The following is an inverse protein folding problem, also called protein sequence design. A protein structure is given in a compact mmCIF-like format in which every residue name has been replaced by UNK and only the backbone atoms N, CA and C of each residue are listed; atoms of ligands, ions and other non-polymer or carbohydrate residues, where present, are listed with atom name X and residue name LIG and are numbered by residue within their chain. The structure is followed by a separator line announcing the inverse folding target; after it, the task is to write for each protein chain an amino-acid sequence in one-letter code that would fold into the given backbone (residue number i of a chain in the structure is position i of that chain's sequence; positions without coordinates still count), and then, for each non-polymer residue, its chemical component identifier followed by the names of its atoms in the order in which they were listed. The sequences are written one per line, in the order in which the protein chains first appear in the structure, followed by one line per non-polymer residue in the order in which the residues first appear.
data_IF_527699540358
#
_entry.id   IF_527699540358
#
_cell.length_a   1.000
_cell.length_b   1.000
_cell.length_c   1.000
_cell.angle_alpha   90.00
_cell.angle_beta   90.00
_cell.angle_gamma   90.00
#
_symmetry.space_group_name_H-M   'P 1'
#
loop_
_entity.id
_entity.type
_entity.pdbx_description
1 polymer ?
#
# COMPACT_ATOMS: atom_id res chain seq x y z
N UNK A 1 31.75 52.60 -22.60
CA UNK A 1 31.92 51.66 -24.00
C UNK A 1 31.07 50.74 -23.58
N UNK A 2 30.08 50.11 -24.39
CA UNK A 2 29.31 48.68 -24.52
C UNK A 2 29.08 47.68 -23.79
N UNK A 3 28.60 47.24 -23.51
CA UNK A 3 26.96 46.84 -24.71
C UNK A 3 26.07 46.00 -23.83
N UNK A 4 24.60 46.32 -23.67
CA UNK A 4 23.39 45.47 -23.09
C UNK A 4 23.67 44.07 -23.70
N UNK A 5 22.99 43.06 -23.18
CA UNK A 5 22.76 41.85 -23.49
C UNK A 5 21.42 41.42 -22.56
N UNK A 6 20.43 41.94 -23.14
CA UNK A 6 18.79 41.22 -22.35
C UNK A 6 18.46 39.96 -23.45
N UNK A 7 18.31 38.88 -23.24
CA UNK A 7 17.80 37.44 -23.85
C UNK A 7 16.79 37.35 -23.74
N UNK A 8 15.35 37.45 -24.31
CA UNK A 8 14.34 37.19 -24.61
C UNK A 8 14.40 35.68 -24.70
N UNK A 9 13.67 34.67 -24.40
CA UNK A 9 12.78 33.54 -24.94
C UNK A 9 11.50 33.37 -24.73
N UNK A 10 11.43 33.87 -25.92
CA UNK A 10 9.46 33.84 -26.31
C UNK A 10 9.52 32.64 -27.44
N UNK A 11 9.37 31.46 -27.23
CA UNK A 11 9.08 30.63 -28.09
C UNK A 11 7.76 29.77 -28.09
N UNK A 12 6.28 30.99 -28.67
CA UNK A 12 5.15 31.08 -29.00
C UNK A 12 5.43 30.12 -30.45
N UNK A 13 4.61 28.70 -30.31
CA UNK A 13 4.83 27.81 -31.58
C UNK A 13 2.77 27.87 -31.39
N UNK A 14 1.98 28.32 -32.18
CA UNK A 14 0.60 28.43 -31.83
C UNK A 14 0.60 27.98 -33.70
N UNK A 15 0.08 26.61 -34.45
CA UNK A 15 -0.52 26.45 -35.21
C UNK A 15 -1.35 25.36 -35.29
N UNK A 16 -2.52 26.35 -35.18
CA UNK A 16 -3.88 26.13 -36.33
C UNK A 16 -4.31 24.84 -36.28
N UNK A 17 -5.84 24.15 -35.87
CA UNK A 17 -6.79 23.47 -36.19
C UNK A 17 -7.04 23.61 -37.76
N UNK A 18 -7.16 22.22 -38.15
CA UNK A 18 -8.18 22.16 -39.53
C UNK A 18 -8.48 20.86 -39.15
N UNK A 19 -9.79 20.50 -39.41
CA UNK A 19 -10.67 19.34 -39.92
C UNK A 19 -10.98 18.02 -40.55
N UNK A 20 -11.57 17.03 -39.90
CA UNK A 20 -12.22 16.11 -40.46
C UNK A 20 -11.01 14.88 -41.46
N UNK A 21 -11.47 13.95 -41.23
CA UNK A 21 -11.20 12.43 -41.69
C UNK A 21 -11.34 11.21 -41.08
N UNK A 22 -12.82 10.96 -40.75
CA UNK A 22 -13.37 9.96 -40.22
C UNK A 22 -12.84 8.35 -41.44
N UNK A 23 -12.22 7.49 -40.71
CA UNK A 23 -11.94 6.40 -41.43
C UNK A 23 -12.03 5.26 -40.09
N UNK A 24 -13.28 4.55 -40.32
CA UNK A 24 -14.06 3.69 -38.92
C UNK A 24 -13.00 2.65 -39.47
N UNK A 25 -12.32 2.37 -38.88
CA UNK A 25 -12.38 0.28 -38.40
C UNK A 25 -13.19 -0.57 -37.59
N UNK A 26 -14.16 -0.81 -38.01
CA UNK A 26 -15.05 -1.51 -37.21
C UNK A 26 -14.14 -2.79 -36.39
N UNK A 27 -14.34 -2.84 -35.10
CA UNK A 27 -13.86 -4.13 -34.49
C UNK A 27 -13.86 -3.82 -32.81
N UNK A 28 -15.20 -3.72 -32.20
CA UNK A 28 -15.23 -4.40 -31.00
C UNK A 28 -17.23 -4.18 -30.77
N UNK A 29 -17.78 -5.06 -31.03
CA UNK A 29 -18.91 -5.71 -30.95
C UNK A 29 -19.52 -6.67 -29.86
N UNK A 30 -18.91 -6.63 -28.99
CA UNK A 30 -19.30 -6.87 -27.62
C UNK A 30 -19.91 -6.39 -26.42
N UNK A 31 -20.07 -5.19 -26.38
CA UNK A 31 -20.19 -4.81 -24.63
C UNK A 31 -21.79 -3.24 -24.92
N UNK A 32 -22.15 -3.66 -25.85
CA UNK A 32 -23.62 -2.53 -25.91
C UNK A 32 -25.00 -3.19 -25.67
N UNK A 33 -24.57 -4.76 -25.42
CA UNK A 33 -26.31 -5.36 -24.86
C UNK A 33 -26.66 -5.37 -23.29
N UNK A 34 -25.83 -5.49 -22.43
CA UNK A 34 -26.28 -5.01 -21.50
C UNK A 34 -26.85 -3.70 -20.44
N UNK A 35 -26.56 -2.54 -21.82
CA UNK A 35 -27.59 -1.42 -21.04
C UNK A 35 -28.95 -1.25 -21.28
N UNK A 36 -29.56 -2.21 -22.10
CA UNK A 36 -30.69 -2.47 -22.57
C UNK A 36 -31.47 -3.30 -21.86
N UNK A 37 -30.85 -3.85 -21.36
CA UNK A 37 -31.44 -5.34 -20.50
C UNK A 37 -31.98 -4.83 -18.79
N UNK A 38 -31.61 -3.67 -18.37
CA UNK A 38 -31.96 -2.90 -17.39
C UNK A 38 -32.65 -1.71 -17.26
N UNK A 39 -33.29 -1.34 -18.56
CA UNK A 39 -34.16 -0.79 -18.87
C UNK A 39 -35.29 -0.74 -18.82
N UNK A 40 -35.28 -2.03 -19.12
CA UNK A 40 -36.92 -2.17 -19.19
C UNK A 40 -37.69 -3.06 -17.70
N UNK A 41 -36.86 -3.15 -16.75
CA UNK A 41 -37.37 -3.48 -15.66
C UNK A 41 -37.73 -2.47 -14.60
N UNK A 42 -37.41 -1.38 -14.92
CA UNK A 42 -38.20 0.05 -14.22
C UNK A 42 -39.35 0.63 -14.69
N UNK A 43 -40.08 -0.04 -15.40
CA UNK A 43 -41.24 1.04 -16.58
C UNK A 43 -42.37 -0.14 -16.26
N UNK A 44 -43.35 -0.56 -14.66
CA UNK A 44 -44.73 -1.08 -14.32
C UNK A 44 -45.14 -0.66 -13.70
N UNK A 45 -45.63 0.68 -12.94
CA UNK A 45 -46.37 0.64 -11.63
C UNK A 45 -47.78 1.79 -12.03
N UNK A 46 -48.93 1.71 -11.80
CA UNK A 46 -50.11 1.91 -11.53
C UNK A 46 -50.90 1.88 -13.31
N UNK A 47 -52.21 1.25 -13.08
CA UNK A 47 -53.22 1.35 -12.56
C UNK A 47 -54.34 0.11 -13.06
N UNK A 48 -55.59 -0.14 -12.20
CA UNK A 48 -56.85 -0.51 -12.56
C UNK A 48 -56.95 -1.86 -12.13
N UNK A 49 -57.98 -1.79 -10.89
CA UNK A 49 -59.22 -2.57 -10.55
C UNK A 49 -59.68 -4.12 -11.35
N UNK A 50 -59.77 -4.90 -10.24
CA UNK A 50 -61.32 -6.08 -10.05
C UNK A 50 -60.83 -7.24 -11.08
N UNK A 51 -61.29 -8.36 -11.46
CA UNK A 51 -61.86 -9.27 -10.15
C UNK A 51 -61.41 -10.89 -9.77
N UNK A 52 -61.87 -11.43 -8.38
CA UNK A 52 -62.17 -12.65 -8.17
C UNK A 52 -62.03 -13.57 -8.96
N UNK A 53 -60.79 -14.75 -9.15
CA UNK A 53 -61.20 -16.39 -8.70
C UNK A 53 -59.95 -16.82 -8.02
N UNK A 54 -60.45 -17.97 -7.56
CA UNK A 54 -59.47 -18.83 -6.74
C UNK A 54 -58.53 -19.74 -7.32
N UNK A 55 -57.17 -20.14 -6.89
CA UNK A 55 -55.85 -21.11 -7.27
C UNK A 55 -55.25 -21.05 -6.65
N UNK A 56 -54.68 -22.18 -6.06
CA UNK A 56 -53.63 -22.63 -5.11
C UNK A 56 -52.40 -22.79 -5.68
N UNK A 57 -50.98 -22.79 -5.90
CA UNK A 57 -50.00 -22.50 -6.35
C UNK A 57 -48.97 -21.18 -6.17
N UNK A 58 -48.35 -21.01 -4.99
CA UNK A 58 -46.93 -20.75 -4.39
C UNK A 58 -46.15 -21.78 -4.69
N UNK A 59 -45.48 -21.50 -6.04
CA UNK A 59 -44.56 -21.90 -6.54
C UNK A 59 -43.08 -20.97 -5.64
N UNK A 60 -42.80 -21.21 -4.76
CA UNK A 60 -41.46 -20.28 -4.41
C UNK A 60 -40.86 -20.81 -5.83
N UNK A 61 -40.52 -19.65 -6.78
CA UNK A 61 -39.97 -19.52 -7.79
C UNK A 61 -38.54 -18.99 -7.24
N UNK A 62 -37.83 -20.15 -6.53
CA UNK A 62 -36.43 -19.72 -6.42
C UNK A 62 -35.17 -19.04 -7.90
N UNK A 63 -35.76 -17.76 -7.38
CA UNK A 63 -35.08 -17.01 -8.38
C UNK A 63 -33.69 -17.11 -8.38
N UNK A 64 -33.04 -17.87 -9.11
CA UNK A 64 -31.51 -18.08 -9.12
C UNK A 64 -30.73 -16.92 -8.43
N UNK A 65 -29.75 -16.66 -7.62
CA UNK A 65 -29.49 -15.68 -7.05
C UNK A 65 -28.37 -15.13 -8.54
N UNK A 66 -28.36 -13.83 -8.41
CA UNK A 66 -27.83 -12.97 -9.49
C UNK A 66 -26.60 -13.60 -9.24
N UNK A 67 -25.53 -13.80 -10.38
CA UNK A 67 -24.05 -14.17 -10.08
C UNK A 67 -23.47 -13.11 -8.97
N UNK A 68 -23.11 -13.26 -7.87
CA UNK A 68 -22.13 -12.56 -7.11
C UNK A 68 -20.94 -12.63 -7.33
N UNK A 69 -20.56 -11.19 -7.19
CA UNK A 69 -19.00 -10.86 -7.67
C UNK A 69 -18.61 -11.24 -6.33
N UNK A 70 -17.26 -12.06 -6.84
CA UNK A 70 -15.91 -12.38 -5.88
C UNK A 70 -15.44 -10.89 -5.32
N UNK A 71 -14.92 -10.84 -3.88
CA UNK A 71 -14.50 -9.97 -3.31
C UNK A 71 -13.18 -9.08 -4.21
N UNK A 72 -12.28 -9.54 -5.31
CA UNK A 72 -11.39 -9.11 -5.66
C UNK A 72 -12.51 -8.35 -7.12
N UNK A 73 -13.32 -8.70 -7.90
CA UNK A 73 -13.61 -7.97 -9.16
C UNK A 73 -14.63 -7.18 -8.29
N UNK A 74 -15.44 -7.22 -7.01
CA UNK A 74 -15.44 -5.73 -6.14
C UNK A 74 -14.51 -5.10 -5.85
N UNK A 75 -13.27 -5.00 -5.60
CA UNK A 75 -12.01 -4.49 -5.55
C UNK A 75 -11.78 -3.70 -6.76
N UNK A 76 -11.98 -4.39 -7.76
CA UNK A 76 -11.38 -4.00 -9.02
C UNK A 76 -12.80 -2.95 -9.37
N UNK A 77 -13.78 -3.04 -9.14
CA UNK A 77 -14.55 -2.26 -9.37
C UNK A 77 -14.46 -0.58 -8.17
N UNK A 78 -14.08 -1.17 -7.32
CA UNK A 78 -13.65 0.17 -6.42
C UNK A 78 -12.37 0.99 -6.85
N UNK A 79 -11.65 0.65 -7.69
CA UNK A 79 -10.32 0.88 -8.16
C UNK A 79 -10.26 1.53 -9.25
N UNK A 80 -11.20 1.31 -10.03
CA UNK A 80 -12.08 1.46 -11.25
C UNK A 80 -12.90 3.18 -11.03
N UNK A 81 -13.11 3.20 -9.24
CA UNK A 81 -14.01 4.67 -9.40
C UNK A 81 -15.47 4.35 -9.57
N UNK A 82 -15.89 2.63 -9.78
CA UNK A 82 -17.22 2.16 -9.66
C UNK A 82 -18.29 1.98 -8.36
N UNK A 83 -17.98 3.17 -7.69
CA UNK A 83 -18.30 2.84 -6.33
C UNK A 83 -19.69 2.56 -5.79
N UNK A 84 -20.80 2.84 -6.98
CA UNK A 84 -22.17 2.58 -7.28
C UNK A 84 -22.23 0.85 -7.17
N UNK A 85 -21.30 0.73 -8.57
CA UNK A 85 -21.52 -0.86 -8.40
C UNK A 85 -20.96 -1.77 -7.91
N UNK A 86 -19.88 -1.28 -6.69
CA UNK A 86 -19.37 -2.11 -5.68
C UNK A 86 -20.26 -2.10 -4.55
N UNK A 87 -20.66 -0.92 -4.08
CA UNK A 87 -21.98 -0.82 -3.48
C UNK A 87 -22.76 -1.81 -3.46
N UNK A 88 -23.64 -2.05 -4.58
CA UNK A 88 -24.58 -3.22 -5.16
C UNK A 88 -23.97 -4.65 -5.07
N UNK A 89 -22.66 -4.86 -5.41
CA UNK A 89 -22.10 -6.11 -5.45
C UNK A 89 -21.84 -6.74 -3.84
N UNK A 90 -21.52 -5.77 -2.94
CA UNK A 90 -21.36 -5.65 -1.60
C UNK A 90 -22.55 -6.26 -0.99
N UNK A 91 -23.34 -5.47 -1.25
CA UNK A 91 -24.47 -6.03 -0.83
C UNK A 91 -24.90 -7.38 -0.82
N UNK A 92 -25.16 -7.82 -1.94
CA UNK A 92 -25.41 -9.05 -2.39
C UNK A 92 -24.46 -10.14 -2.07
N UNK A 93 -23.16 -9.53 -2.27
CA UNK A 93 -21.80 -10.10 -1.33
C UNK A 93 -22.45 -10.93 0.03
N UNK A 94 -22.71 -9.79 1.06
CA UNK A 94 -22.51 -9.77 2.28
C UNK A 94 -24.31 -10.48 2.67
N UNK A 95 -24.97 -10.62 1.74
CA UNK A 95 -26.08 -11.34 2.02
C UNK A 95 -25.71 -13.22 2.15
N UNK A 96 -24.76 -12.98 0.93
CA UNK A 96 -24.27 -14.82 1.45
C UNK A 96 -23.22 -15.07 2.40
N UNK A 97 -21.84 -14.47 2.48
CA UNK A 97 -21.63 -14.39 3.71
C UNK A 97 -21.19 -13.32 4.15
N UNK A 98 -22.35 -12.94 5.39
CA UNK A 98 -22.89 -11.85 6.38
C UNK A 98 -21.69 -11.49 6.77
N UNK A 99 -20.69 -12.20 7.66
CA UNK A 99 -19.54 -11.93 8.60
C UNK A 99 -18.27 -12.00 7.88
N UNK A 100 -18.16 -11.65 6.65
CA UNK A 100 -17.01 -11.17 6.03
C UNK A 100 -16.56 -9.87 6.58
N UNK A 101 -15.07 -9.71 7.64
CA UNK A 101 -14.76 -8.53 7.60
C UNK A 101 -14.42 -7.63 6.92
N UNK A 102 -13.99 -7.92 5.72
CA UNK A 102 -13.43 -7.18 4.36
C UNK A 102 -14.20 -6.76 3.84
N UNK A 103 -15.49 -7.10 3.72
CA UNK A 103 -16.63 -6.92 2.72
C UNK A 103 -17.58 -5.81 3.57
N UNK A 104 -17.47 -6.16 4.60
CA UNK A 104 -18.27 -5.31 5.82
C UNK A 104 -17.24 -3.80 5.91
N UNK A 105 -16.27 -4.02 5.85
CA UNK A 105 -15.12 -2.60 5.98
C UNK A 105 -15.44 -1.96 5.19
N UNK A 106 -15.15 -2.24 3.74
CA UNK A 106 -15.15 -1.97 2.08
C UNK A 106 -16.73 -1.07 2.06
N UNK A 107 -18.31 -1.88 2.80
CA UNK A 107 -19.23 -1.45 2.06
C UNK A 107 -19.31 -0.11 3.05
N UNK A 108 -18.87 -0.15 4.66
CA UNK A 108 -18.87 0.85 5.24
C UNK A 108 -18.15 2.13 4.88
N UNK A 109 -16.97 1.81 4.49
CA UNK A 109 -16.48 3.19 3.46
C UNK A 109 -16.81 3.73 2.88
N UNK A 110 -17.41 2.94 1.66
CA UNK A 110 -18.53 3.41 0.39
C UNK A 110 -19.96 3.97 0.90
N UNK A 111 -20.48 4.20 2.28
CA UNK A 111 -21.99 3.91 2.23
C UNK A 111 -21.92 4.88 3.78
N UNK A 112 -21.05 5.13 4.52
CA UNK A 112 -21.08 6.38 5.25
C UNK A 112 -20.32 7.48 5.33
N UNK A 113 -21.17 8.65 5.23
CA UNK A 113 -20.46 10.30 4.54
C UNK A 113 -18.73 9.98 5.48
N UNK A 114 -17.95 10.51 4.68
CA UNK A 114 -16.67 10.90 5.25
C UNK A 114 -15.86 11.89 6.13
N UNK A 115 -17.31 13.09 6.37
CA UNK A 115 -16.90 13.98 6.99
C UNK A 115 -17.63 13.59 8.00
N UNK A 116 -18.63 13.11 8.37
CA UNK A 116 -19.69 12.39 9.25
C UNK A 116 -18.42 11.79 10.14
N UNK A 117 -17.72 10.22 9.75
CA UNK A 117 -17.39 9.72 9.78
C UNK A 117 -15.74 9.84 10.33
N UNK A 118 -15.03 10.72 9.75
CA UNK A 118 -13.88 10.91 9.93
C UNK A 118 -13.71 12.57 10.56
N UNK A 119 -14.71 13.29 11.01
CA UNK A 119 -14.61 14.73 11.22
C UNK A 119 -14.09 15.64 10.54
N UNK A 120 -14.16 17.38 10.89
CA UNK A 120 -13.30 18.29 9.82
C UNK A 120 -11.85 18.00 9.88
N UNK A 121 -11.70 18.16 8.76
CA UNK A 121 -10.31 18.76 8.69
C UNK A 121 -9.14 19.61 9.36
N UNK A 122 -8.17 19.02 9.73
CA UNK A 122 -7.34 19.84 10.47
C UNK A 122 -6.11 19.76 10.64
N UNK A 123 -5.86 19.73 9.42
CA UNK A 123 -4.50 19.84 8.50
C UNK A 123 -4.82 20.09 6.97
N UNK A 124 -3.62 19.75 5.75
CA UNK A 124 -3.13 19.59 4.73
C UNK A 124 -2.53 19.06 4.55
N UNK A 125 -2.09 18.26 3.22
CA UNK A 125 -0.62 17.45 2.79
C UNK A 125 -0.59 17.39 1.38
N UNK A 126 0.66 17.81 0.97
CA UNK A 126 1.05 17.90 -0.25
C UNK A 126 1.26 16.19 -0.51
N UNK A 127 1.14 15.95 -1.64
CA UNK A 127 1.27 14.34 -2.13
C UNK A 127 2.59 14.84 -2.68
N UNK A 128 3.47 13.78 -2.06
CA UNK A 128 4.96 13.47 -2.76
C UNK A 128 5.46 12.54 -3.72
N UNK A 129 6.02 12.16 -4.31
CA UNK A 129 6.57 11.21 -5.12
C UNK A 129 6.57 9.45 -4.23
N UNK A 130 5.89 8.86 -4.74
CA UNK A 130 5.34 6.87 -3.58
C UNK A 130 4.03 7.52 -3.08
N UNK A 131 3.37 8.38 -2.86
CA UNK A 131 2.41 8.40 -1.61
C UNK A 131 0.97 7.77 -2.29
N UNK A 132 0.50 6.45 -2.27
CA UNK A 132 -0.71 5.90 -2.38
C UNK A 132 -1.96 6.40 -0.91
N UNK A 133 -3.08 6.45 -1.85
CA UNK A 133 -4.13 6.81 -0.46
C UNK A 133 -4.47 5.42 0.71
N UNK A 134 -3.65 4.72 0.18
CA UNK A 134 -3.56 3.35 1.19
C UNK A 134 -2.12 3.50 2.10
N UNK A 135 -1.32 3.81 2.15
CA UNK A 135 -0.25 4.33 2.27
C UNK A 135 -0.34 5.99 3.37
N UNK A 136 -1.06 7.00 2.65
CA UNK A 136 -1.33 7.97 3.20
C UNK A 136 -2.78 7.91 4.27
N UNK A 137 -3.76 6.92 4.54
CA UNK A 137 -4.91 6.41 5.26
C UNK A 137 -3.73 5.50 6.54
N UNK A 138 -2.38 4.62 6.18
CA UNK A 138 -2.03 4.32 7.53
C UNK A 138 -1.34 4.89 7.94
N UNK A 139 -0.80 6.17 7.35
CA UNK A 139 0.04 7.40 8.15
C UNK A 139 -0.86 7.93 9.09
N UNK A 140 -2.07 8.78 8.65
CA UNK A 140 -3.28 9.91 8.64
C UNK A 140 -4.52 9.34 9.35
N UNK A 141 -4.08 8.17 9.14
CA UNK A 141 -5.72 7.36 9.94
C UNK A 141 -5.64 6.39 10.63
N UNK A 142 -4.39 5.75 10.85
CA UNK A 142 -3.50 4.58 11.86
C UNK A 142 -4.20 3.51 10.69
N UNK A 143 -5.13 3.53 9.44
CA UNK A 143 -5.30 2.07 9.07
C UNK A 143 -5.22 2.18 7.69
N UNK A 144 -4.46 1.37 7.30
CA UNK A 144 -4.09 1.18 5.32
C UNK A 144 -5.13 1.33 5.05
N UNK A 145 -6.38 0.31 5.71
CA UNK A 145 -7.45 -0.19 4.61
C UNK A 145 -8.47 1.32 4.41
N UNK A 146 -8.76 2.13 5.13
CA UNK A 146 -9.22 3.34 4.84
C UNK A 146 -9.21 4.23 3.96
N UNK A 147 -8.63 3.57 3.14
CA UNK A 147 -8.04 4.62 1.97
C UNK A 147 -9.05 5.08 0.98
N UNK A 148 -10.14 4.30 0.93
CA UNK A 148 -11.73 4.52 -0.12
C UNK A 148 -12.01 5.74 0.91
N UNK A 149 -12.15 5.59 2.10
CA UNK A 149 -13.10 6.72 2.57
C UNK A 149 -11.97 7.90 3.11
N UNK A 150 -10.45 7.81 2.90
CA UNK A 150 -10.04 8.73 2.63
C UNK A 150 -10.03 9.58 1.44
N UNK A 151 -9.99 8.83 0.02
CA UNK A 151 -10.15 9.21 -1.43
C UNK A 151 -11.57 9.71 -1.32
N UNK A 152 -12.51 9.27 -0.94
CA UNK A 152 -13.81 10.11 -0.86
C UNK A 152 -13.95 11.61 -0.57
N UNK A 153 -13.13 11.55 1.34
CA UNK A 153 -13.08 12.63 1.45
C UNK A 153 -12.44 13.66 0.92
N UNK A 154 -11.62 13.34 -0.23
CA UNK A 154 -10.87 14.29 -0.61
C UNK A 154 -11.20 14.40 -2.33
N UNK A 155 -12.89 13.78 -2.37
CA UNK A 155 -13.35 14.17 -3.49
C UNK A 155 -12.20 13.07 -4.59
N UNK A 156 -11.32 11.99 -4.20
CA UNK A 156 -10.66 10.77 -4.85
C UNK A 156 -11.14 9.79 -5.36
N UNK A 157 -11.84 9.48 -6.53
CA UNK A 157 -12.16 8.21 -6.55
C UNK A 157 -11.13 6.94 -7.05
N UNK A 158 -10.75 6.88 -7.73
CA UNK A 158 -9.86 6.19 -7.76
C UNK A 158 -8.29 6.62 -7.12
N UNK A 159 -7.56 5.24 -6.95
CA UNK A 159 -5.86 5.58 -6.69
C UNK A 159 -5.17 6.13 -7.62
N UNK A 160 -5.10 6.11 -9.08
CA UNK A 160 -4.52 6.53 -9.66
C UNK A 160 -4.54 8.31 -10.22
N UNK A 161 -5.85 8.84 -9.14
CA UNK A 161 -6.13 10.29 -9.81
C UNK A 161 -5.19 10.78 -8.43
N UNK A 162 -4.23 10.07 -7.53
CA UNK A 162 -4.11 10.73 -6.74
C UNK A 162 -2.57 11.41 -7.58
N UNK A 163 -2.61 12.95 -7.36
CA UNK A 163 -0.96 13.23 -8.49
C UNK A 163 -0.04 13.72 -7.08
N UNK A 164 1.06 13.78 -7.69
CA UNK A 164 2.10 14.08 -6.97
C UNK A 164 1.98 16.24 -6.93
N UNK A 165 1.89 16.63 -5.77
CA UNK A 165 1.91 17.99 -5.67
C UNK A 165 0.57 18.41 -5.17
N UNK A 166 -0.49 17.50 -5.72
CA UNK A 166 -2.07 18.00 -5.18
C UNK A 166 -2.07 17.77 -3.47
N UNK A 167 -2.87 18.94 -3.53
CA UNK A 167 -2.92 18.58 -2.14
C UNK A 167 -4.25 18.25 -1.40
N UNK A 168 -4.26 17.63 -0.56
CA UNK A 168 -5.15 16.94 0.19
C UNK A 168 -5.17 17.40 1.55
N UNK A 169 -7.19 16.93 2.20
CA UNK A 169 -7.38 17.29 3.35
C UNK A 169 -7.29 16.06 4.40
N UNK A 170 -6.75 16.52 5.62
CA UNK A 170 -6.22 15.42 6.35
C UNK A 170 -7.37 15.49 7.58
N UNK A 171 -8.34 14.17 7.92
CA UNK A 171 -9.03 14.68 8.83
C UNK A 171 -8.64 14.33 10.31
N UNK A 172 -9.43 15.02 11.60
CA UNK A 172 -8.87 14.25 12.88
C UNK A 172 -9.63 13.30 13.59
N UNK A 173 -8.72 12.08 12.96
CA UNK A 173 -8.57 10.79 14.45
C UNK A 173 -7.81 11.12 15.64
N UNK A 174 -8.44 11.07 17.09
CA UNK A 174 -7.63 11.11 17.90
C UNK A 174 -6.17 10.45 17.89
N UNK A 175 -5.36 10.55 17.38
CA UNK A 175 -4.33 11.30 17.89
C UNK A 175 -2.80 11.37 17.31
N UNK A 176 -2.89 13.23 17.03
CA UNK A 176 -1.76 13.44 16.95
C UNK A 176 -0.35 13.43 18.30
N UNK A 177 0.75 12.95 17.02
CA UNK A 177 2.01 13.39 17.82
C UNK A 177 3.06 13.07 16.42
N UNK A 178 3.86 14.23 16.68
CA UNK A 178 4.97 14.85 15.86
C UNK A 178 4.90 15.25 13.87
N UNK A 179 4.22 16.36 14.28
CA UNK A 179 4.59 17.36 12.88
C UNK A 179 6.11 18.09 13.79
N UNK A 180 7.01 18.37 13.03
CA UNK A 180 7.08 19.46 12.03
C UNK A 180 8.19 19.42 10.84
N UNK A 181 7.83 19.52 9.57
CA UNK A 181 8.17 20.45 8.45
C UNK A 181 7.38 21.20 7.62
N UNK A 182 7.39 22.68 7.79
CA UNK A 182 6.22 23.49 7.11
C UNK A 182 7.07 24.45 5.78
N UNK A 183 6.52 24.80 5.38
CA UNK A 183 5.85 26.66 5.17
C UNK A 183 4.38 26.39 5.21
N UNK A 184 3.92 27.31 6.12
CA UNK A 184 2.63 28.08 5.87
C UNK A 184 3.30 29.19 5.01
N UNK A 185 1.49 29.27 4.50
CA UNK A 185 1.30 31.09 3.90
C UNK A 185 -0.07 31.58 4.59
N UNK A 186 -0.15 32.30 5.23
CA UNK A 186 -1.29 33.28 5.38
C UNK A 186 -0.26 34.07 5.91
N UNK A 187 -0.41 35.62 4.91
CA UNK A 187 -0.11 36.95 5.57
C UNK A 187 -1.45 37.38 5.92
N UNK A 188 -0.82 38.36 7.33
CA UNK A 188 -1.13 39.36 7.83
C UNK A 188 -0.78 39.89 8.73
N UNK A 189 -0.14 40.76 9.35
CA UNK A 189 0.53 41.86 9.72
C UNK A 189 1.08 42.32 11.19
N UNK A 190 2.17 43.15 10.99
CA UNK A 190 2.56 43.77 12.21
C UNK A 190 3.60 43.31 12.97
N UNK A 191 5.24 44.11 12.83
CA UNK A 191 5.80 44.28 13.31
C UNK A 191 5.99 43.96 15.06
N UNK A 192 7.75 43.48 15.40
CA UNK A 192 8.74 44.06 15.86
C UNK A 192 9.88 43.39 15.63
N UNK A 193 10.61 43.94 15.76
CA UNK A 193 11.86 43.13 16.18
C UNK A 193 12.60 43.18 16.99
N UNK A 194 13.16 41.80 17.43
CA UNK A 194 14.48 41.91 18.15
C UNK A 194 15.29 40.94 18.00
N UNK A 195 16.35 41.00 17.58
CA UNK A 195 17.41 39.84 17.90
C UNK A 195 18.11 40.32 18.92
N UNK A 196 18.85 39.57 19.85
CA UNK A 196 20.50 38.79 19.17
C UNK A 196 20.82 37.77 19.94
N UNK A 197 21.74 36.69 19.01
CA UNK A 197 22.96 35.99 19.88
C UNK A 197 22.78 34.94 20.64
N UNK A 198 23.09 33.91 20.68
CA UNK A 198 24.57 33.26 19.99
C UNK A 198 24.52 31.93 20.65
N UNK A 199 25.51 31.58 19.40
CA UNK A 199 26.80 30.58 19.47
C UNK A 199 26.40 29.18 19.32
N UNK A 200 27.14 28.35 18.49
CA UNK A 200 27.14 26.82 17.95
C UNK A 200 28.43 26.30 19.35
N UNK A 201 27.90 24.94 19.49
CA UNK A 201 28.87 24.10 20.12
C UNK A 201 29.02 22.48 18.95
N UNK A 202 30.08 22.57 18.38
CA UNK A 202 31.23 21.64 17.96
C UNK A 202 31.34 20.65 18.71
N UNK A 203 31.22 19.42 18.58
CA UNK A 203 32.37 18.32 19.40
C UNK A 203 32.23 17.01 18.17
N UNK A 204 33.40 16.86 17.69
CA UNK A 204 34.38 16.00 16.97
C UNK A 204 34.92 15.27 18.09
N UNK A 205 34.58 13.76 17.77
CA UNK A 205 36.23 13.30 17.98
C UNK A 205 36.20 12.31 19.56
N UNK A 206 36.38 10.95 19.04
CA UNK A 206 37.05 10.25 19.78
C UNK A 206 37.11 9.02 18.92
N UNK A 207 38.53 8.33 17.82
CA UNK A 207 39.01 7.98 17.77
C UNK A 207 39.53 6.74 18.67
N UNK A 208 39.56 5.53 18.86
CA UNK A 208 41.17 4.73 18.57
C UNK A 208 40.75 3.34 18.47
N UNK A 209 40.60 2.25 17.71
CA UNK A 209 42.38 1.74 17.11
C UNK A 209 41.99 0.11 17.94
N UNK A 210 41.67 -1.28 17.35
CA UNK A 210 42.53 -1.52 16.58
C UNK A 210 42.15 -3.03 16.49
N UNK A 211 42.65 -3.32 15.46
CA UNK A 211 43.17 -4.84 15.37
C UNK A 211 41.75 -5.94 15.03
N UNK A 212 41.88 -6.61 13.72
CA UNK A 212 42.10 -7.67 12.70
C UNK A 212 42.37 -9.26 13.37
N UNK A 213 41.79 -10.17 12.89
CA UNK A 213 42.55 -11.11 12.44
C UNK A 213 41.37 -12.22 11.79
N UNK A 214 41.37 -12.67 10.27
CA UNK A 214 40.53 -13.79 9.58
C UNK A 214 42.09 -14.55 10.01
N UNK A 215 41.93 -15.78 9.16
CA UNK A 215 40.86 -16.76 8.99
C UNK A 215 40.63 -18.38 8.95
N UNK A 216 39.70 -19.08 8.49
CA UNK A 216 39.92 -20.03 8.12
C UNK A 216 38.57 -20.92 7.57
N UNK A 217 38.56 -20.80 6.18
CA UNK A 217 37.63 -22.32 5.68
C UNK A 217 38.06 -23.55 5.96
N UNK A 218 37.06 -24.75 5.73
CA UNK A 218 36.75 -24.97 3.67
C UNK A 218 35.40 -25.36 4.08
N UNK A 219 35.20 -25.80 2.64
CA UNK A 219 34.26 -26.54 2.10
C UNK A 219 34.03 -28.09 2.35
N UNK A 220 32.98 -28.59 1.93
CA UNK A 220 32.47 -28.50 0.67
C UNK A 220 30.81 -29.43 1.07
N UNK A 221 29.43 -29.46 0.45
CA UNK A 221 29.16 -30.55 -0.15
C UNK A 221 28.18 -29.99 -0.73
N UNK A 222 27.84 -30.03 -2.53
CA UNK A 222 26.43 -29.93 -2.81
C UNK A 222 25.66 -31.08 -2.55
N UNK A 223 24.54 -31.20 -2.29
CA UNK A 223 23.15 -31.80 -2.95
C UNK A 223 22.13 -31.05 -3.19
N UNK A 224 21.91 -31.36 -4.18
CA UNK A 224 20.58 -30.94 -5.28
C UNK A 224 19.16 -32.09 -4.68
N UNK A 225 18.27 -31.35 -4.36
CA UNK A 225 16.85 -31.92 -3.83
C UNK A 225 15.90 -30.83 -4.41
N UNK A 226 14.97 -30.54 -5.66
CA UNK A 226 13.89 -29.77 -6.06
C UNK A 226 12.93 -31.22 -5.57
N UNK A 227 11.52 -30.49 -5.81
CA UNK A 227 10.46 -30.67 -4.83
C UNK A 227 10.06 -31.34 -4.37
N UNK A 228 9.00 -31.81 -3.63
CA UNK A 228 7.65 -32.55 -3.34
C UNK A 228 7.15 -31.78 -2.19
N UNK A 229 5.79 -31.18 -2.42
CA UNK A 229 4.70 -30.86 -1.49
C UNK A 229 4.30 -32.29 -1.57
N UNK A 230 4.11 -32.18 0.21
CA UNK A 230 3.14 -33.38 0.58
C UNK A 230 3.04 -32.91 2.13
N UNK A 231 1.89 -32.40 2.70
CA UNK A 231 0.75 -32.29 3.67
C UNK A 231 0.96 -33.03 5.08
N UNK A 232 0.77 -32.18 5.56
CA UNK A 232 0.73 -31.70 7.05
C UNK A 232 0.16 -33.19 7.68
N UNK A 233 1.12 -33.78 8.73
CA UNK A 233 1.20 -34.05 10.04
C UNK A 233 2.08 -34.86 10.28
N UNK A 234 3.55 -34.00 10.75
CA UNK A 234 4.59 -34.78 11.20
C UNK A 234 4.19 -35.27 13.39
N UNK A 235 3.67 -36.15 13.00
CA UNK A 235 3.84 -36.38 14.64
C UNK A 235 5.31 -36.11 14.85
N UNK A 236 5.28 -34.76 15.63
CA UNK A 236 6.50 -34.46 15.89
C UNK A 236 6.96 -35.38 17.19
N UNK A 237 8.39 -35.72 17.43
CA UNK A 237 8.08 -36.94 18.40
C UNK A 237 8.40 -35.59 19.53
N UNK A 238 7.98 -36.03 20.88
CA UNK A 238 8.44 -35.42 21.71
C UNK A 238 9.36 -34.44 22.30
N UNK A 239 9.45 -33.33 22.34
CA UNK A 239 10.70 -32.44 22.68
C UNK A 239 10.99 -32.72 24.03
N UNK A 240 12.44 -32.99 23.98
CA UNK A 240 12.40 -32.95 25.77
C UNK A 240 12.40 -32.08 26.64
N UNK A 241 11.99 -31.75 27.83
CA UNK A 241 11.96 -30.74 28.77
C UNK A 241 12.81 -29.66 28.48
N UNK A 242 14.48 -29.82 28.10
CA UNK A 242 15.79 -29.16 27.89
C UNK A 242 15.61 -28.51 26.85
N UNK A 243 15.31 -29.59 26.36
CA UNK A 243 14.51 -28.63 24.55
C UNK A 243 13.38 -27.83 24.56
N UNK A 244 12.20 -27.73 25.64
CA UNK A 244 11.26 -26.96 25.53
C UNK A 244 11.82 -25.77 26.07
N UNK A 245 12.84 -25.90 27.16
CA UNK A 245 13.05 -24.70 27.77
C UNK A 245 14.10 -23.90 27.19
N UNK A 246 14.96 -24.79 26.01
CA UNK A 246 15.79 -23.57 25.12
C UNK A 246 14.96 -23.02 23.70
N UNK A 247 13.84 -23.62 23.51
CA UNK A 247 13.08 -22.96 22.44
C UNK A 247 12.29 -21.81 23.33
N UNK A 248 11.88 -21.83 24.57
CA UNK A 248 11.09 -20.84 25.44
C UNK A 248 12.50 -19.61 25.32
N UNK A 249 13.12 -20.06 25.71
CA UNK A 249 14.13 -19.50 26.22
C UNK A 249 14.94 -18.18 24.71
N UNK A 250 14.58 -18.90 23.64
CA UNK A 250 14.88 -18.15 22.44
C UNK A 250 13.96 -17.18 21.99
N UNK A 251 12.66 -17.93 22.23
CA UNK A 251 11.64 -17.01 21.95
C UNK A 251 11.26 -15.64 22.89
N UNK A 252 12.19 -15.35 24.08
CA UNK A 252 12.26 -14.72 25.19
C UNK A 252 12.96 -13.74 24.81
N UNK A 253 14.54 -14.73 24.12
CA UNK A 253 15.58 -13.45 23.30
C UNK A 253 14.79 -12.34 22.50
N UNK A 254 13.88 -13.43 21.55
CA UNK A 254 13.51 -12.78 20.62
C UNK A 254 12.60 -11.55 20.81
N UNK A 255 11.74 -11.69 21.82
CA UNK A 255 10.75 -10.67 22.31
C UNK A 255 11.62 -9.43 22.83
N UNK A 256 12.70 -9.94 23.64
CA UNK A 256 13.64 -8.88 24.00
C UNK A 256 14.45 -8.41 23.40
N UNK A 257 14.49 -8.46 21.83
CA UNK A 257 14.91 -8.02 21.40
C UNK A 257 14.06 -6.75 20.09
N UNK A 258 12.95 -7.68 19.80
CA UNK A 258 12.06 -6.89 19.28
C UNK A 258 11.51 -5.45 20.38
N UNK A 259 11.68 -5.48 21.63
CA UNK A 259 11.93 -4.21 22.32
C UNK A 259 12.52 -3.42 22.28
N UNK A 260 13.93 -3.61 21.77
CA UNK A 260 14.95 -3.26 21.81
C UNK A 260 14.83 -2.58 20.08
N UNK A 261 14.22 -2.86 19.43
CA UNK A 261 13.51 -2.66 17.75
C UNK A 261 14.70 -3.10 16.61
N UNK A 262 15.66 -4.22 17.70
CA UNK A 262 16.35 -4.86 17.04
C UNK A 262 16.10 -6.18 16.14
N UNK A 263 15.26 -5.86 15.07
CA UNK A 263 14.78 -6.65 13.94
C UNK A 263 15.37 -7.78 13.66
N UNK A 264 16.38 -7.93 12.94
CA UNK A 264 17.42 -8.79 12.81
C UNK A 264 17.70 -9.48 14.02
N UNK A 265 17.90 -9.48 14.50
CA UNK A 265 18.61 -10.38 16.19
C UNK A 265 17.02 -10.70 16.60
N UNK A 266 16.18 -10.30 16.32
CA UNK A 266 14.54 -11.05 16.87
C UNK A 266 14.26 -11.69 15.79
N UNK A 267 14.61 -11.67 14.33
CA UNK A 267 14.12 -12.63 13.68
C UNK A 267 15.26 -13.96 13.79
N UNK A 268 16.15 -13.69 14.19
CA UNK A 268 17.47 -14.86 14.37
C UNK A 268 16.36 -15.89 15.64
N UNK A 269 15.99 -14.76 16.62
CA UNK A 269 16.14 -15.59 18.06
C UNK A 269 14.71 -16.54 18.04
N UNK A 270 13.78 -15.82 17.08
CA UNK A 270 12.70 -16.85 16.40
C UNK A 270 12.64 -17.66 15.59
N UNK A 271 13.65 -17.65 14.54
CA UNK A 271 13.68 -18.86 13.82
C UNK A 271 14.42 -19.86 14.50
N UNK A 272 15.82 -19.66 15.72
CA UNK A 272 16.14 -20.62 16.87
C UNK A 272 14.92 -21.32 17.78
N UNK A 273 14.11 -20.34 18.14
CA UNK A 273 12.85 -20.99 18.53
C UNK A 273 12.12 -21.84 17.85
N UNK A 274 11.80 -21.70 16.23
CA UNK A 274 10.72 -22.44 15.65
C UNK A 274 11.40 -23.65 15.35
N UNK A 275 12.88 -23.24 14.95
CA UNK A 275 13.63 -24.49 14.83
C UNK A 275 13.65 -25.98 15.92
N UNK A 276 13.77 -25.48 16.84
CA UNK A 276 13.34 -26.17 17.76
C UNK A 276 11.91 -27.18 18.41
N UNK A 277 11.14 -25.43 18.37
CA UNK A 277 9.41 -26.38 18.61
C UNK A 277 8.93 -25.81 17.68
N UNK A 278 8.71 -25.67 16.31
CA UNK A 278 7.82 -25.46 15.09
C UNK A 278 6.22 -25.05 15.78
N UNK A 279 6.28 -25.59 17.20
CA UNK A 279 4.38 -25.84 17.85
C UNK A 279 4.02 -24.15 18.72
N UNK A 280 5.32 -23.37 18.63
CA UNK A 280 5.29 -22.38 19.31
C UNK A 280 4.40 -21.29 18.79
N UNK A 281 3.27 -21.12 19.10
CA UNK A 281 2.48 -19.86 18.22
C UNK A 281 2.64 -18.98 18.39
N UNK A 282 3.17 -18.29 19.59
CA UNK A 282 3.55 -17.04 19.68
C UNK A 282 4.73 -16.72 18.99
N UNK A 283 6.14 -17.56 19.05
CA UNK A 283 6.81 -17.46 17.91
C UNK A 283 6.87 -17.05 16.89
N UNK A 284 5.74 -18.42 16.60
CA UNK A 284 5.29 -17.67 14.96
C UNK A 284 4.49 -16.36 14.50
N UNK A 285 3.65 -16.07 15.43
CA UNK A 285 3.18 -14.64 15.20
C UNK A 285 3.94 -13.67 15.17
N UNK A 286 5.01 -13.68 16.02
CA UNK A 286 5.98 -12.88 16.27
C UNK A 286 7.10 -12.79 15.14
N UNK A 287 7.12 -13.38 14.67
CA UNK A 287 8.07 -13.91 13.56
C UNK A 287 7.79 -13.30 12.70
N UNK A 288 6.51 -13.58 12.06
CA UNK A 288 5.89 -13.10 11.37
C UNK A 288 5.73 -11.44 11.00
N UNK A 289 5.56 -10.89 12.22
CA UNK A 289 5.26 -9.45 12.74
C UNK A 289 7.24 -8.58 11.98
N UNK A 290 7.90 -9.45 12.97
CA UNK A 290 9.23 -9.17 12.34
C UNK A 290 9.63 -9.35 11.01
N UNK A 291 9.60 -10.53 10.36
CA UNK A 291 9.98 -10.24 9.25
C UNK A 291 8.92 -9.22 8.23
N UNK A 292 7.60 -8.74 8.58
CA UNK A 292 6.78 -7.36 7.96
C UNK A 292 7.32 -6.34 8.04
N UNK A 293 8.08 -6.03 9.28
CA UNK A 293 8.81 -4.61 9.40
C UNK A 293 10.27 -5.20 8.87
N UNK A 294 10.86 -5.85 8.90
CA UNK A 294 12.39 -5.98 8.15
C UNK A 294 11.73 -5.66 6.92
N UNK A 295 10.96 -6.23 6.15
CA UNK A 295 10.87 -6.24 4.57
C UNK A 295 10.18 -4.07 4.57
N UNK A 296 9.66 -3.85 5.42
CA UNK A 296 9.50 -1.94 5.34
C UNK A 296 10.52 -1.27 5.93
N UNK A 297 11.91 -2.01 6.80
CA UNK A 297 12.68 -1.29 7.19
C UNK A 297 13.47 -1.15 5.35
N UNK A 298 13.99 -2.28 5.05
CA UNK A 298 14.72 -2.35 3.51
C UNK A 298 14.18 -1.77 2.59
N UNK A 299 12.63 -1.51 2.50
CA UNK A 299 12.36 -0.46 1.66
C UNK A 299 12.48 0.65 1.56
N UNK A 300 12.37 1.44 3.03
CA UNK A 300 12.24 2.82 3.86
C UNK A 300 13.93 2.86 3.12
N UNK A 301 15.23 2.29 3.33
CA UNK A 301 16.30 2.77 3.49
C UNK A 301 16.57 2.13 1.99
N UNK A 302 16.45 1.76 0.84
CA UNK A 302 16.52 1.73 -0.85
C UNK A 302 15.63 2.71 -1.25
N UNK A 303 14.33 3.50 -0.70
CA UNK A 303 13.60 4.75 -1.21
C UNK A 303 14.98 5.90 -1.10
N UNK A 304 15.47 6.09 0.11
CA UNK A 304 16.60 6.36 0.68
C UNK A 304 18.05 6.86 -0.07
N UNK A 305 18.06 5.12 -0.42
CA UNK A 305 19.07 5.76 -1.68
C UNK A 305 19.12 5.75 -2.97
N UNK A 306 17.52 5.32 -3.06
CA UNK A 306 17.13 5.86 -4.58
C UNK A 306 17.09 7.31 -4.87
N UNK A 307 16.54 8.13 -3.70
CA UNK A 307 16.39 9.39 -4.08
C UNK A 307 18.02 10.25 -3.77
N UNK A 308 19.10 9.53 -3.27
CA UNK A 308 20.48 9.50 -3.24
C UNK A 308 21.18 9.83 -4.77
N UNK A 309 20.45 8.73 -5.55
CA UNK A 309 20.57 8.29 -6.72
C UNK A 309 21.75 6.92 -6.44
N UNK A 310 21.84 6.43 -5.24
CA UNK A 310 22.54 5.40 -5.47
C UNK A 310 21.44 3.82 -5.82
N UNK A 311 22.15 3.76 -7.22
CA UNK A 311 20.99 3.34 -7.76
C UNK A 311 21.34 1.70 -7.27
N UNK A 312 22.73 1.50 -7.00
CA UNK A 312 23.10 -0.09 -6.78
C UNK A 312 22.45 -0.55 -5.43
N UNK A 313 23.22 0.29 -4.46
CA UNK A 313 22.50 0.23 -2.83
C UNK A 313 20.76 0.20 -3.10
N UNK A 314 20.39 0.47 -3.63
CA UNK A 314 18.62 1.05 -3.93
C UNK A 314 17.89 -0.55 -4.15
N UNK A 315 18.87 -0.98 -5.25
CA UNK A 315 18.26 -2.29 -5.78
C UNK A 315 18.47 -3.10 -4.79
N UNK A 316 19.85 -3.26 -3.98
CA UNK A 316 20.13 -4.47 -3.51
C UNK A 316 19.26 -4.30 -2.18
N UNK A 317 19.15 -3.31 -1.42
CA UNK A 317 17.89 -3.31 -0.68
C UNK A 317 16.64 -3.53 -1.29
N UNK A 318 15.76 -3.73 -1.89
CA UNK A 318 14.48 -4.30 -2.48
C UNK A 318 14.87 -5.33 -2.92
N UNK A 319 16.12 -5.98 -3.09
CA UNK A 319 16.31 -7.24 -3.14
C UNK A 319 16.03 -8.12 -1.75
N UNK A 320 16.88 -7.26 -0.96
CA UNK A 320 16.84 -8.11 0.47
C UNK A 320 15.33 -7.95 0.95
N UNK A 321 14.40 -7.06 0.25
CA UNK A 321 12.82 -6.86 1.04
C UNK A 321 12.19 -8.17 0.41
N UNK A 322 12.37 -8.65 -1.26
CA UNK A 322 11.69 -9.18 -2.28
C UNK A 322 12.53 -10.54 -1.53
N UNK A 323 13.76 -11.13 -1.47
CA UNK A 323 13.80 -12.46 -0.37
C UNK A 323 13.13 -12.49 1.01
N UNK A 324 12.71 -11.73 1.50
CA UNK A 324 11.90 -12.11 2.62
C UNK A 324 10.50 -11.66 2.84
N UNK A 325 9.89 -10.89 1.27
CA UNK A 325 8.49 -11.22 1.10
C UNK A 325 8.37 -10.83 -0.25
N UNK A 326 7.97 -12.27 -1.74
CA UNK A 326 8.44 -11.97 -2.63
C UNK A 326 7.12 -11.42 -3.33
N UNK A 327 6.05 -11.03 -2.74
CA UNK A 327 4.93 -10.57 -3.19
C UNK A 327 4.62 -9.32 -2.61
N UNK A 328 6.37 -8.33 -2.14
CA UNK A 328 5.79 -7.29 -1.32
C UNK A 328 5.99 -5.86 -2.89
N UNK A 329 4.59 -5.77 -3.36
CA UNK A 329 4.41 -4.80 -4.40
C UNK A 329 5.48 -3.43 -4.87
N UNK A 330 5.37 -3.02 -3.61
CA UNK A 330 6.17 -1.53 -3.90
C UNK A 330 7.67 -2.00 -3.91
N UNK A 331 8.31 -3.37 -3.63
CA UNK A 331 9.81 -2.98 -3.57
C UNK A 331 9.95 -3.87 -5.28
N UNK A 332 8.70 -4.69 -5.64
CA UNK A 332 8.93 -5.25 -7.55
C UNK A 332 8.87 -3.99 -8.20
N UNK A 333 8.05 -3.28 -7.70
CA UNK A 333 7.64 -1.68 -8.93
C UNK A 333 8.64 -0.68 -8.87
N UNK A 334 9.23 -0.20 -7.45
CA UNK A 334 10.83 0.17 -7.40
C UNK A 334 12.06 -0.12 -7.91
N UNK A 335 12.27 -1.40 -7.56
CA UNK A 335 13.47 -2.05 -8.32
C UNK A 335 13.72 -2.29 -9.33
N UNK A 336 12.40 -2.50 -10.35
CA UNK A 336 12.26 -2.18 -11.87
C UNK A 336 12.64 -1.09 -12.51
N UNK A 337 12.30 0.10 -11.68
CA UNK A 337 12.53 1.48 -11.96
C UNK A 337 13.91 1.76 -12.04
N UNK A 338 14.60 1.55 -10.96
CA UNK A 338 16.38 1.49 -11.06
C UNK A 338 16.98 0.98 -11.76
N UNK A 339 16.68 -0.11 -12.02
CA UNK A 339 17.37 -0.90 -13.21
C UNK A 339 17.45 -0.13 -13.86
N UNK A 340 16.04 0.17 -14.63
CA UNK A 340 15.78 0.81 -15.84
C UNK A 340 16.43 2.12 -15.84
N UNK A 341 16.46 2.75 -14.80
CA UNK A 341 17.08 4.63 -14.51
C UNK A 341 18.85 4.27 -14.55
N UNK A 342 18.87 2.96 -13.84
CA UNK A 342 20.82 2.75 -14.31
C UNK A 342 21.09 2.49 -15.72
N UNK A 343 20.35 1.72 -15.93
CA UNK A 343 20.32 1.14 -17.82
C UNK A 343 20.54 2.15 -18.69
N UNK A 344 19.72 3.61 -18.39
CA UNK A 344 19.77 4.90 -19.29
C UNK A 344 21.40 5.55 -18.92
N UNK A 345 21.57 6.17 -17.41
CA UNK A 345 22.63 6.49 -17.16
C UNK A 345 23.89 5.89 -17.84
N UNK A 346 24.07 4.59 -17.52
CA UNK A 346 25.21 3.48 -18.35
C UNK A 346 25.03 4.00 -19.96
N UNK A 347 23.88 4.21 -20.40
CA UNK A 347 24.14 4.77 -21.88
C UNK A 347 24.84 6.47 -22.22
N UNK A 348 24.22 6.78 -21.33
CA UNK A 348 24.73 8.20 -21.67
C UNK A 348 26.06 8.59 -21.23
N UNK A 349 26.69 7.74 -20.73
CA UNK A 349 27.92 7.74 -20.31
C UNK A 349 29.58 6.94 -21.13
N UNK A 350 28.65 6.57 -22.14
CA UNK A 350 29.09 5.16 -23.13
C UNK A 350 29.59 6.44 -24.59
N UNK A 351 29.09 7.71 -24.52
CA UNK A 351 29.10 8.88 -25.82
C UNK A 351 29.82 9.97 -25.57
#
# INVERSE_FOLDING_TARGET
MRASMVFSFRIMLLVTLLTSGAVSISGCAQVQDFGKMLKNAQTSTASGDSDTAAGIGQEKSATKPAPSLSLKQIMQLIENGEHAQARTALETFLRNDPKNPMARNLQKQLTIDPAKALGPAVSTYTIQPGDTLGGLAARFLGNPMDFIILGRYNDIKRGRDLQVGQTIKIPSKKKLKALPDEPQTIKANESTAVTPAVKPATSEGMESSTSTAEPAAPASESQTVKPEEARSNAIAKPISPAEEARALAAQQAGLAAMQKNQLEEAAKEFSRALAIDPGLELAKTRAAQVQQKRVQQYHEAALVAYRKQHLDEAIALWDKALALDPSYEPALGYRARAQELKRRLGQLNEH
#
